data_IF_612857190422
#
_entry.id   IF_612857190422
#
_cell.length_a   1.000
_cell.length_b   1.000
_cell.length_c   1.000
_cell.angle_alpha   90.00
_cell.angle_beta   90.00
_cell.angle_gamma   90.00
#
_symmetry.space_group_name_H-M   'P 1'
#
loop_
_entity.id
_entity.type
_entity.pdbx_description
1 polymer ?
#
# COMPACT_ATOMS: atom_id res chain seq x y z
N UNK A 1 -10.32 9.27 4.67
CA UNK A 1 -10.20 7.85 5.02
C UNK A 1 -9.04 6.90 4.88
N UNK A 2 -8.86 6.02 6.25
CA UNK A 2 -7.56 4.88 6.27
C UNK A 2 -7.79 3.82 5.36
N UNK A 3 -6.45 3.74 4.59
CA UNK A 3 -6.95 2.00 3.63
C UNK A 3 -6.54 0.99 4.48
N UNK A 4 -7.71 -0.33 4.79
CA UNK A 4 -7.12 -1.55 4.75
C UNK A 4 -7.08 -2.43 4.22
N UNK A 5 -7.27 -3.83 4.77
CA UNK A 5 -7.21 -4.89 3.58
C UNK A 5 -8.61 -5.18 4.15
N UNK A 6 -9.32 -6.43 3.18
CA UNK A 6 -10.16 -6.69 3.68
C UNK A 6 -10.44 -7.35 5.21
N UNK A 7 -9.70 -7.87 5.58
CA UNK A 7 -9.57 -8.43 6.98
C UNK A 7 -10.01 -7.27 8.23
N UNK A 8 -10.04 -6.40 7.93
CA UNK A 8 -10.51 -4.66 8.83
C UNK A 8 -12.37 -4.86 8.34
N UNK A 9 -12.38 -4.56 9.28
CA UNK A 9 -13.89 -4.03 9.29
C UNK A 9 -13.79 -2.67 8.35
N UNK A 10 -15.13 -2.31 7.64
CA UNK A 10 -15.32 -1.01 6.95
C UNK A 10 -16.09 -0.10 7.92
N UNK A 11 -15.50 1.40 8.03
CA UNK A 11 -15.98 2.38 8.70
C UNK A 11 -15.97 3.72 8.02
N UNK A 12 -16.90 4.43 8.32
CA UNK A 12 -16.36 6.27 7.36
C UNK A 12 -14.89 6.51 8.09
N UNK A 13 -14.13 5.90 8.75
CA UNK A 13 -12.66 6.59 8.73
C UNK A 13 -12.08 5.05 8.36
N UNK A 14 -12.40 4.05 7.61
CA UNK A 14 -11.45 3.05 7.20
C UNK A 14 -12.29 2.24 5.53
N UNK A 15 -11.55 2.96 4.57
CA UNK A 15 -11.60 1.85 3.77
C UNK A 15 -11.39 0.58 3.05
N UNK A 16 -11.91 0.10 2.76
CA UNK A 16 -11.78 -1.03 2.10
C UNK A 16 -12.02 -1.86 0.94
N UNK A 17 -11.34 -2.83 0.14
CA UNK A 17 -11.79 -3.06 -1.22
C UNK A 17 -13.03 -3.52 -1.24
N UNK A 18 -13.81 -3.90 -2.43
CA UNK A 18 -15.22 -4.55 -2.66
C UNK A 18 -14.77 -6.15 -2.56
N UNK A 19 -15.54 -6.79 -1.16
CA UNK A 19 -15.26 -8.42 -1.26
C UNK A 19 -15.77 -9.42 -2.43
N UNK A 20 -15.38 -9.98 -2.58
CA UNK A 20 -15.95 -11.36 -3.55
C UNK A 20 -14.69 -11.27 -4.47
N UNK A 21 -15.05 -12.41 -5.15
CA UNK A 21 -14.34 -12.79 -6.91
C UNK A 21 -14.98 -12.07 -8.06
N UNK A 22 -16.11 -12.38 -7.89
CA UNK A 22 -17.16 -11.64 -9.09
C UNK A 22 -17.94 -10.23 -9.28
N UNK A 23 -16.59 -9.61 -9.38
CA UNK A 23 -16.66 -8.01 -8.99
C UNK A 23 -16.91 -7.76 -10.89
N UNK A 24 -18.02 -6.43 -10.52
CA UNK A 24 -18.24 -5.56 -12.03
C UNK A 24 -16.99 -4.51 -12.21
N UNK A 25 -16.92 -4.84 -13.13
CA UNK A 25 -15.38 -3.69 -13.68
C UNK A 25 -15.29 -2.42 -12.86
N UNK A 26 -16.23 -1.25 -12.44
CA UNK A 26 -16.36 -0.77 -11.68
C UNK A 26 -15.61 -0.73 -10.21
N UNK A 27 -16.12 -2.25 -9.65
CA UNK A 27 -15.93 -2.96 -8.17
C UNK A 27 -13.82 -3.21 -8.39
N UNK A 28 -13.58 -3.66 -9.55
CA UNK A 28 -12.31 -4.18 -9.98
C UNK A 28 -11.37 -2.74 -10.06
N UNK A 29 -12.01 -2.06 -10.61
CA UNK A 29 -10.99 -0.53 -10.90
C UNK A 29 -10.97 0.12 -9.36
N UNK A 30 -12.20 0.30 -8.52
CA UNK A 30 -12.03 0.43 -7.04
C UNK A 30 -10.96 -0.32 -6.39
N UNK A 31 -10.72 -1.45 -6.74
CA UNK A 31 -10.40 -2.26 -5.89
C UNK A 31 -8.71 -2.52 -6.34
N UNK A 32 -8.67 -1.87 -7.50
CA UNK A 32 -6.95 -1.82 -7.98
C UNK A 32 -6.61 -0.79 -7.37
N UNK A 33 -7.45 0.28 -7.70
CA UNK A 33 -6.82 1.78 -7.04
C UNK A 33 -6.74 1.93 -6.04
N UNK A 34 -6.74 1.65 -4.99
CA UNK A 34 -7.35 1.06 -3.54
C UNK A 34 -6.07 0.21 -3.46
N UNK A 35 -5.71 -0.79 -3.93
CA UNK A 35 -4.27 -1.65 -3.75
C UNK A 35 -3.39 -1.03 -4.64
N UNK A 36 -3.31 -0.02 -5.46
CA UNK A 36 -1.96 0.26 -5.98
C UNK A 36 -1.48 1.58 -4.96
N UNK A 37 -2.60 2.37 -4.58
CA UNK A 37 -2.49 3.42 -2.84
C UNK A 37 -1.56 2.51 -2.23
N UNK A 38 -2.15 1.63 -1.47
CA UNK A 38 -1.07 0.70 -0.80
C UNK A 38 -0.13 0.25 -1.11
N UNK A 39 -0.06 -0.36 -2.23
CA UNK A 39 1.54 -0.97 -2.43
C UNK A 39 2.44 0.19 -3.04
N UNK A 40 1.93 0.99 -3.26
CA UNK A 40 2.84 2.44 -3.92
C UNK A 40 3.84 3.56 -2.28
N UNK A 41 2.89 3.43 -1.40
CA UNK A 41 2.87 4.20 -0.77
C UNK A 41 3.16 3.63 0.45
N UNK A 42 2.47 3.21 1.07
CA UNK A 42 2.25 2.35 2.31
C UNK A 42 3.38 1.28 2.25
N UNK A 43 3.03 0.31 1.51
CA UNK A 43 4.71 -0.71 1.64
C UNK A 43 6.04 -0.29 1.34
N UNK A 44 5.69 0.62 0.25
CA UNK A 44 7.24 1.02 0.12
C UNK A 44 8.02 2.31 0.86
N UNK A 45 7.18 2.54 1.98
CA UNK A 45 7.34 3.40 3.11
C UNK A 45 7.75 2.66 4.05
N UNK A 46 7.04 1.63 4.52
CA UNK A 46 7.44 0.64 5.59
C UNK A 46 8.59 -0.19 5.04
N UNK A 47 8.52 -0.58 3.96
CA UNK A 47 9.81 -1.75 3.16
C UNK A 47 10.85 -0.69 3.41
N UNK A 48 11.50 0.52 3.04
CA UNK A 48 12.13 1.48 3.00
C UNK A 48 12.71 1.37 4.58
N UNK A 49 11.75 1.40 5.39
CA UNK A 49 11.81 1.99 7.04
C UNK A 49 12.72 0.32 7.65
N UNK A 50 12.58 -0.51 7.13
CA UNK A 50 12.23 -1.59 7.50
C UNK A 50 14.00 -2.23 6.99
N UNK A 51 14.18 -2.12 6.02
CA UNK A 51 15.68 -1.93 5.27
C UNK A 51 16.62 -0.94 5.50
N UNK A 52 16.47 -0.46 5.99
CA UNK A 52 17.25 0.70 6.43
C UNK A 52 17.28 0.87 8.19
N UNK A 53 16.37 0.54 8.48
CA UNK A 53 16.61 -0.25 10.22
C UNK A 53 16.23 -1.59 10.65
N UNK A 54 17.33 -2.16 10.36
CA UNK A 54 17.17 -3.66 10.39
C UNK A 54 17.06 -4.41 11.51
N UNK A 55 16.97 -3.51 12.32
CA UNK A 55 15.82 -3.71 14.20
C UNK A 55 14.67 -4.51 13.45
N UNK A 56 13.51 -4.19 12.61
CA UNK A 56 12.25 -4.54 12.16
C UNK A 56 12.84 -5.58 11.14
N UNK A 57 13.39 -6.31 10.26
CA UNK A 57 13.94 -7.43 10.06
C UNK A 57 13.96 -8.38 10.53
N UNK A 58 13.81 -8.72 12.44
CA UNK A 58 14.31 -9.65 13.19
C UNK A 58 13.09 -9.63 14.38
N UNK A 59 12.82 -10.24 15.20
CA UNK A 59 12.13 -10.28 16.31
C UNK A 59 13.03 -9.72 17.36
N UNK A 60 11.77 -8.48 17.78
CA UNK A 60 12.31 -7.60 18.88
C UNK A 60 12.12 -8.26 19.98
N UNK A 61 13.92 -8.37 20.65
CA UNK A 61 13.68 -8.83 22.28
C UNK A 61 13.36 -7.72 23.19
N UNK A 62 12.31 -7.19 23.28
CA UNK A 62 11.86 -6.08 24.59
C UNK A 62 10.72 -6.20 24.61
N UNK A 63 10.09 -5.77 25.82
CA UNK A 63 8.24 -5.40 26.64
C UNK A 63 7.77 -4.59 25.10
N UNK A 64 6.32 -4.36 25.23
CA UNK A 64 5.97 -3.72 24.24
C UNK A 64 6.38 -2.42 24.71
N UNK A 65 5.83 -1.86 25.47
CA UNK A 65 6.48 -0.45 25.76
C UNK A 65 7.53 0.27 25.46
N UNK A 66 8.93 -0.67 25.38
CA UNK A 66 10.05 -0.34 24.81
C UNK A 66 10.12 -0.45 23.49
N UNK A 67 9.18 -1.66 22.72
CA UNK A 67 9.38 -1.54 21.14
C UNK A 67 8.47 -0.17 20.76
N UNK A 68 7.50 0.19 21.42
CA UNK A 68 7.07 1.47 21.18
C UNK A 68 7.92 2.13 21.09
N UNK A 69 8.95 3.16 21.76
CA UNK A 69 10.15 3.61 21.78
C UNK A 69 11.25 3.88 20.66
N UNK A 70 10.97 2.33 20.47
CA UNK A 70 12.01 2.10 19.09
C UNK A 70 11.46 2.36 18.04
N UNK A 71 10.05 2.16 17.96
CA UNK A 71 9.49 2.52 16.47
C UNK A 71 9.56 3.93 16.49
N UNK A 72 8.75 4.69 17.37
CA UNK A 72 8.77 6.35 17.41
C UNK A 72 10.38 6.66 17.18
N UNK A 73 11.33 6.13 17.89
CA UNK A 73 12.80 6.91 17.48
C UNK A 73 13.39 6.52 16.35
N UNK A 74 12.76 5.26 15.70
CA UNK A 74 13.07 5.16 14.09
C UNK A 74 12.33 5.72 13.26
N UNK A 75 11.17 5.70 13.45
CA UNK A 75 10.02 6.25 12.67
C UNK A 75 10.91 8.46 12.73
N UNK A 76 11.31 8.79 13.73
CA UNK A 76 11.41 10.47 14.08
C UNK A 76 13.11 10.66 13.15
N UNK A 77 13.78 9.72 13.52
CA UNK A 77 14.98 9.94 12.58
C UNK A 77 15.31 9.36 11.07
N UNK A 78 13.90 8.61 10.85
CA UNK A 78 13.91 8.07 9.28
C UNK A 78 13.40 9.71 8.81
N UNK A 79 12.12 10.33 9.04
CA UNK A 79 11.46 11.61 8.63
C UNK A 79 13.02 12.33 8.63
N UNK A 80 13.64 13.08 9.81
CA UNK A 80 14.16 13.70 9.53
C UNK A 80 15.65 13.69 8.21
N UNK A 81 15.73 12.10 7.97
CA UNK A 81 16.93 11.50 7.12
C UNK A 81 16.24 11.83 5.75
N UNK A 82 15.03 11.77 5.60
CA UNK A 82 14.67 11.72 4.27
C UNK A 82 14.48 13.62 4.24
N UNK A 83 13.77 14.19 4.96
CA UNK A 83 13.94 15.44 4.76
C UNK A 83 15.17 16.35 4.51
N UNK A 84 16.36 15.84 5.03
CA UNK A 84 18.00 16.11 4.60
C UNK A 84 18.66 15.51 3.15
N UNK A 85 17.71 14.33 3.08
CA UNK A 85 17.62 13.54 1.75
C UNK A 85 17.55 14.77 0.49
N UNK A 86 16.28 15.19 1.03
CA UNK A 86 15.20 15.63 -0.22
C UNK A 86 16.02 16.68 -0.51
N UNK A 87 16.65 17.52 0.33
CA UNK A 87 17.40 18.84 0.72
C UNK A 87 18.32 18.58 -0.73
N UNK A 88 19.13 17.76 -0.85
CA UNK A 88 20.60 17.03 -1.74
C UNK A 88 19.80 17.13 -3.00
N UNK A 89 20.78 17.40 -3.89
CA UNK A 89 20.25 16.94 -5.36
C UNK A 89 20.58 15.33 -5.64
N UNK A 90 19.58 14.85 -6.26
CA UNK A 90 19.11 13.40 -6.86
C UNK A 90 20.74 12.40 -6.61
N UNK A 91 21.85 12.79 -7.29
CA UNK A 91 22.96 12.53 -7.18
C UNK A 91 23.61 12.33 -6.10
N UNK A 92 23.19 13.13 -5.06
CA UNK A 92 23.83 12.92 -3.29
C UNK A 92 22.77 12.32 -2.48
N UNK A 93 21.69 11.84 -3.04
CA UNK A 93 20.48 11.24 -2.14
C UNK A 93 21.67 9.97 -1.86
N UNK A 94 21.81 9.51 -0.79
CA UNK A 94 22.22 8.39 0.22
C UNK A 94 20.97 7.82 0.88
N UNK A 95 20.37 8.43 1.86
CA UNK A 95 19.46 7.46 2.93
C UNK A 95 18.11 7.11 1.52
N UNK A 96 17.72 7.75 0.66
CA UNK A 96 16.41 6.98 -0.43
C UNK A 96 17.18 7.79 -1.68
N UNK A 97 17.82 6.77 -2.73
CA UNK A 97 18.17 7.42 -3.93
C UNK A 97 16.77 7.06 -4.73
N UNK A 98 16.42 7.58 -5.69
CA UNK A 98 15.47 7.47 -6.31
C UNK A 98 15.14 5.66 -6.83
N UNK A 99 16.29 5.51 -7.08
CA UNK A 99 16.27 3.59 -7.23
C UNK A 99 15.97 2.80 -6.20
N UNK A 100 16.21 3.33 -4.69
CA UNK A 100 15.84 2.57 -3.66
C UNK A 100 14.49 2.59 -3.57
N UNK A 101 13.52 3.19 -4.51
CA UNK A 101 12.06 3.56 -3.82
C UNK A 101 11.63 2.84 -5.22
N UNK A 102 10.30 1.91 -5.00
CA UNK A 102 9.52 1.39 -6.30
C UNK A 102 8.75 2.49 -7.08
N UNK A 103 9.31 2.33 -8.48
CA UNK A 103 9.04 3.41 -9.39
C UNK A 103 7.77 3.05 -10.13
N UNK A 104 7.42 3.96 -10.93
CA UNK A 104 6.14 2.99 -11.95
C UNK A 104 7.16 3.75 -13.64
N UNK A 105 6.36 3.05 -14.22
CA UNK A 105 6.86 3.29 -15.98
C UNK A 105 5.60 4.45 -16.15
N UNK A 106 5.71 4.97 -17.40
CA UNK A 106 4.91 5.52 -18.07
C UNK A 106 3.00 4.95 -18.45
N UNK A 107 3.14 3.31 -18.74
CA UNK A 107 2.93 2.46 -19.26
C UNK A 107 1.72 1.22 -17.88
N UNK A 108 2.07 2.32 -16.78
CA UNK A 108 1.81 1.83 -14.98
C UNK A 108 2.08 0.30 -14.81
N UNK A 109 3.38 0.28 -15.30
CA UNK A 109 4.26 -1.39 -14.69
C UNK A 109 5.02 -0.65 -13.58
N UNK A 110 5.14 -1.58 -12.36
CA UNK A 110 5.75 -1.26 -11.39
C UNK A 110 7.54 -1.79 -11.53
N UNK A 111 8.47 -0.83 -11.54
CA UNK A 111 9.82 -1.48 -11.06
C UNK A 111 9.90 -1.35 -9.97
N UNK A 112 10.48 -2.65 -9.71
CA UNK A 112 11.04 -2.84 -7.66
C UNK A 112 12.35 -2.16 -7.59
N UNK A 113 12.24 -1.39 -6.59
CA UNK A 113 13.02 -0.63 -6.12
C UNK A 113 14.08 -1.90 -5.26
N UNK A 114 15.37 -1.31 -5.00
CA UNK A 114 16.37 -2.22 -4.42
C UNK A 114 15.94 -2.77 -2.98
N UNK A 115 15.32 -1.91 -1.91
CA UNK A 115 14.67 -1.82 -0.59
C UNK A 115 13.95 -3.62 -0.68
N UNK A 116 13.69 -4.47 -1.82
CA UNK A 116 13.30 -5.77 -1.87
C UNK A 116 14.01 -6.36 -1.37
N UNK A 117 15.17 -6.48 -2.17
CA UNK A 117 16.11 -7.27 -1.74
C UNK A 117 16.90 -7.58 -0.90
N UNK A 118 16.57 -6.29 0.08
CA UNK A 118 17.14 -6.13 1.38
C UNK A 118 16.30 -6.80 2.34
N UNK A 119 15.19 -7.17 1.74
CA UNK A 119 13.91 -7.54 2.97
C UNK A 119 13.72 -9.39 2.80
N UNK A 120 14.54 -9.81 2.76
CA UNK A 120 13.81 -11.25 1.85
C UNK A 120 13.70 -12.04 3.41
N UNK A 121 12.86 -10.99 4.56
CA UNK A 121 12.15 -11.97 5.59
C UNK A 121 10.39 -11.75 5.73
N UNK A 122 9.74 -12.49 4.39
CA UNK A 122 8.31 -12.42 5.05
C UNK A 122 8.09 -12.85 6.46
N UNK A 123 7.54 -11.70 6.81
CA UNK A 123 7.29 -11.94 8.76
C UNK A 123 6.05 -11.58 8.79
N UNK A 124 5.50 -10.50 7.50
CA UNK A 124 4.34 -10.30 7.92
C UNK A 124 3.63 -11.12 7.64
N UNK A 125 3.01 -11.66 8.91
CA UNK A 125 1.41 -12.74 8.50
C UNK A 125 0.39 -11.71 8.39
N UNK A 126 -0.48 -12.08 7.50
CA UNK A 126 -1.49 -11.64 7.11
C UNK A 126 -2.71 -11.55 8.57
N UNK A 127 -3.56 -10.93 8.92
CA UNK A 127 -3.67 -10.47 10.18
C UNK A 127 -5.79 -11.50 9.61
N UNK A 128 -5.90 -12.37 10.50
CA UNK A 128 -6.76 -12.92 10.19
C UNK A 128 -8.05 -12.27 10.39
N UNK A 129 -9.25 -12.75 10.01
CA UNK A 129 -10.95 -11.67 10.29
C UNK A 129 -10.83 -11.53 11.69
N UNK A 130 -11.16 -10.04 11.81
CA UNK A 130 -11.51 -9.57 13.09
C UNK A 130 -12.68 -9.47 13.51
N UNK A 131 -13.48 -10.04 14.53
CA UNK A 131 -15.03 -10.26 14.65
C UNK A 131 -16.12 -9.21 13.98
N UNK A 132 -17.34 -9.67 13.62
CA UNK A 132 -17.96 -8.85 12.76
C UNK A 132 -19.03 -7.70 13.37
N UNK A 133 -18.15 -6.25 13.82
CA UNK A 133 -19.57 -5.56 13.59
C UNK A 133 -19.84 -4.60 12.50
N UNK A 134 -21.08 -4.23 12.60
CA UNK A 134 -21.92 -3.79 11.02
C UNK A 134 -21.09 -2.36 10.69
N UNK A 135 -20.53 -2.11 9.64
CA UNK A 135 -20.01 -1.12 8.85
C UNK A 135 -21.46 -0.12 8.57
N UNK A 136 -21.75 1.50 9.34
CA UNK A 136 -22.84 2.17 8.66
C UNK A 136 -23.06 2.33 7.23
N UNK A 137 -24.23 2.72 7.33
CA UNK A 137 -24.64 2.79 6.07
C UNK A 137 -23.89 3.91 5.18
N UNK A 138 -23.41 4.62 6.13
CA UNK A 138 -22.56 6.06 5.39
C UNK A 138 -21.17 5.18 4.49
N UNK A 139 -20.67 4.46 5.57
CA UNK A 139 -19.69 3.94 5.41
C UNK A 139 -19.25 3.35 3.64
N UNK A 140 -20.38 2.89 3.36
CA UNK A 140 -20.61 1.83 2.19
C UNK A 140 -20.87 3.07 0.77
N UNK A 141 -21.58 4.06 1.54
CA UNK A 141 -22.02 5.05 0.43
C UNK A 141 -20.82 5.41 0.14
N UNK A 142 -19.67 6.07 1.03
CA UNK A 142 -18.89 6.74 0.85
C UNK A 142 -17.96 5.93 -0.14
N UNK A 143 -17.32 4.72 -0.10
CA UNK A 143 -17.10 3.70 -1.30
C UNK A 143 -17.43 3.61 -2.51
N UNK A 144 -18.90 3.60 -2.34
CA UNK A 144 -19.94 3.55 -3.82
C UNK A 144 -20.14 5.22 -4.53
N UNK A 145 -19.85 6.43 -3.98
CA UNK A 145 -19.61 7.49 -4.39
C UNK A 145 -18.24 7.36 -4.84
N UNK A 146 -17.31 6.96 -4.64
CA UNK A 146 -15.62 7.04 -4.73
C UNK A 146 -15.79 6.16 -6.41
N UNK A 147 -15.94 5.06 -5.74
CA UNK A 147 -16.06 3.73 -7.16
C UNK A 147 -16.53 4.74 -8.51
N UNK A 148 -17.94 5.69 -8.28
CA UNK A 148 -18.64 6.34 -9.31
C UNK A 148 -18.19 6.76 -9.91
N UNK A 149 -16.88 8.18 -8.79
CA UNK A 149 -16.18 8.89 -9.71
C UNK A 149 -15.30 8.48 -10.34
N UNK A 150 -14.45 7.53 -9.75
CA UNK A 150 -13.61 6.54 -10.76
C UNK A 150 -13.63 6.34 -12.59
N UNK A 151 -15.33 6.59 -12.72
CA UNK A 151 -15.65 5.90 -13.74
C UNK A 151 -16.29 7.27 -14.67
N UNK A 152 -15.99 8.46 -13.87
CA UNK A 152 -16.09 9.74 -14.34
C UNK A 152 -14.87 10.40 -15.11
N UNK A 153 -15.18 11.17 -16.32
CA UNK A 153 -14.46 11.71 -17.17
C UNK A 153 -12.96 12.45 -16.28
N UNK A 154 -13.72 13.00 -15.28
CA UNK A 154 -12.84 13.70 -14.05
C UNK A 154 -11.98 12.55 -13.09
N UNK A 155 -12.31 12.08 -13.00
CA UNK A 155 -11.88 10.76 -11.97
C UNK A 155 -11.02 9.44 -12.81
N UNK A 156 -11.58 8.76 -14.11
CA UNK A 156 -10.79 7.94 -14.87
C UNK A 156 -9.50 8.19 -15.45
N UNK A 157 -8.88 7.72 -15.34
CA UNK A 157 -7.44 7.20 -15.49
C UNK A 157 -6.85 6.76 -16.86
N UNK A 158 -6.49 6.51 -17.42
CA UNK A 158 -5.93 6.19 -19.17
C UNK A 158 -5.52 4.57 -18.57
N UNK A 159 -4.59 3.65 -17.48
CA UNK A 159 -4.21 2.77 -17.53
C UNK A 159 -5.26 1.84 -16.80
N UNK A 160 -6.09 2.69 -16.11
CA UNK A 160 -7.28 1.60 -15.32
C UNK A 160 -7.76 0.50 -15.78
N UNK A 161 -8.05 0.71 -17.21
CA UNK A 161 -9.32 -0.42 -17.80
C UNK A 161 -8.01 -1.28 -18.31
N UNK A 162 -6.77 -0.97 -19.08
CA UNK A 162 -5.72 -1.54 -19.44
C UNK A 162 -6.00 -3.03 -18.28
N UNK A 163 -5.30 -2.53 -16.95
CA UNK A 163 -5.04 -3.27 -15.59
C UNK A 163 -6.04 -4.62 -15.69
N UNK A 164 -7.18 -4.07 -15.60
CA UNK A 164 -8.35 -4.37 -15.70
C UNK A 164 -8.17 -6.12 -16.95
N UNK A 165 -8.29 -5.61 -18.21
CA UNK A 165 -8.43 -6.54 -19.05
C UNK A 165 -7.06 -6.79 -18.99
N UNK A 166 -5.79 -6.68 -18.81
CA UNK A 166 -4.92 -7.13 -18.95
C UNK A 166 -5.19 -8.43 -17.55
N UNK A 167 -5.49 -7.58 -16.44
CA UNK A 167 -5.62 -9.42 -15.01
C UNK A 167 -6.65 -10.19 -15.44
N UNK A 168 -7.86 -10.06 -16.63
CA UNK A 168 -8.28 -10.78 -17.11
C UNK A 168 -8.02 -12.31 -17.96
N UNK A 169 -7.16 -11.60 -18.11
CA UNK A 169 -5.82 -12.89 -19.38
C UNK A 169 -4.97 -13.96 -18.65
N UNK A 170 -4.68 -13.43 -17.25
CA UNK A 170 -3.87 -13.84 -16.03
C UNK A 170 -4.52 -15.05 -15.56
N UNK A 171 -6.22 -14.58 -15.01
CA UNK A 171 -7.03 -15.23 -14.46
C UNK A 171 -7.77 -16.67 -15.12
N UNK A 172 -7.62 -16.22 -16.26
CA UNK A 172 -7.97 -17.27 -17.65
C UNK A 172 -7.19 -18.36 -17.81
N UNK A 173 -5.79 -18.33 -17.37
CA UNK A 173 -4.68 -19.62 -17.41
C UNK A 173 -4.23 -20.33 -16.61
N UNK A 174 -5.14 -20.17 -15.39
CA UNK A 174 -5.36 -20.95 -14.56
C UNK A 174 -6.55 -21.53 -13.98
N UNK A 175 -6.97 -22.68 -15.23
CA UNK A 175 -7.88 -23.67 -14.93
C UNK A 175 -7.09 -24.87 -15.39
#
# INVERSE_FOLDING_TARGET
YFVADEAFQMSTNIMRPYPGRFLNDQKRIFNYRLSRVSRRTIKNTFGILSARWRIFLRSICASPDVVDKYVLAAMCLHNFLITKNDEQAPQQQKYCPPEFVDRETEKGEIIEGEWRQQSQSDHIRHIGKCGAHRATKDAYTMRDTLSSYFMTLAGQVPWQFEYIHQGLHRDMTYN
#
